data_IF_817822741058
#
_entry.id   IF_817822741058
#
_cell.length_a   1.000
_cell.length_b   1.000
_cell.length_c   1.000
_cell.angle_alpha   90.00
_cell.angle_beta   90.00
_cell.angle_gamma   90.00
#
_symmetry.space_group_name_H-M   'P 1'
#
loop_
_entity.id
_entity.type
_entity.pdbx_description
1 polymer ?
#
# COMPACT_ATOMS: atom_id res chain seq x y z
N UNK A 1 -21.39 5.01 -9.31
CA UNK A 1 -20.26 4.27 -9.18
C UNK A 1 -19.17 5.25 -8.60
N UNK A 2 -19.07 4.53 -6.96
CA UNK A 2 -18.25 5.31 -6.09
C UNK A 2 -16.76 4.72 -6.25
N UNK A 3 -15.51 5.59 -6.06
CA UNK A 3 -14.47 5.05 -5.63
C UNK A 3 -13.81 5.48 -4.95
N UNK A 4 -13.22 4.29 -3.95
CA UNK A 4 -12.39 5.10 -2.54
C UNK A 4 -11.56 5.36 -2.93
N UNK A 5 -10.36 6.38 -1.80
CA UNK A 5 -9.58 6.78 -1.81
C UNK A 5 -8.43 5.49 -1.62
N UNK A 6 -7.64 5.32 -2.35
CA UNK A 6 -6.46 4.22 -2.07
C UNK A 6 -5.42 4.34 -0.76
N UNK A 7 -5.43 3.60 -0.08
CA UNK A 7 -4.13 3.80 1.27
C UNK A 7 -3.76 2.18 1.60
N UNK A 8 -2.77 2.00 0.59
CA UNK A 8 -2.33 0.44 0.58
C UNK A 8 -1.58 0.14 1.81
N UNK A 9 -2.21 -0.85 2.79
CA UNK A 9 -1.52 -1.32 4.15
C UNK A 9 -0.77 -2.79 3.69
N UNK A 10 0.64 -2.70 3.47
CA UNK A 10 1.41 -4.08 3.31
C UNK A 10 2.07 -4.58 4.37
N UNK A 11 1.50 -5.98 4.38
CA UNK A 11 1.99 -7.10 5.40
C UNK A 11 3.18 -7.14 5.38
N UNK A 12 4.28 -7.94 6.24
CA UNK A 12 5.33 -8.30 5.64
C UNK A 12 5.62 -9.02 7.56
N UNK A 13 5.14 -10.40 6.82
CA UNK A 13 4.57 -11.55 8.33
C UNK A 13 6.23 -12.47 7.98
N UNK A 14 6.88 -13.22 9.34
CA UNK A 14 7.79 -13.58 9.40
C UNK A 14 8.09 -14.49 8.78
N UNK A 15 7.72 -15.40 7.89
CA UNK A 15 7.47 -16.23 7.15
C UNK A 15 7.75 -15.96 5.56
N UNK A 16 7.97 -14.91 5.43
CA UNK A 16 8.16 -14.33 4.05
C UNK A 16 9.27 -13.78 2.99
N UNK A 17 9.13 -14.26 2.23
CA UNK A 17 10.76 -14.24 1.05
C UNK A 17 11.16 -12.74 1.12
N UNK A 18 12.04 -12.56 1.94
CA UNK A 18 11.84 -11.29 2.26
C UNK A 18 12.96 -10.41 1.02
N UNK A 19 13.63 -11.12 0.27
CA UNK A 19 13.97 -10.55 -1.16
C UNK A 19 12.75 -10.66 -2.22
N UNK A 20 12.34 -10.97 -2.05
CA UNK A 20 10.70 -10.80 -2.96
C UNK A 20 9.97 -9.98 -2.62
N UNK A 21 9.50 -9.77 -1.33
CA UNK A 21 9.35 -9.21 -0.49
C UNK A 21 9.59 -7.33 -1.16
N UNK A 22 11.11 -7.27 -0.30
CA UNK A 22 11.58 -6.40 -0.83
C UNK A 22 11.67 -5.85 -2.49
N UNK A 23 12.14 -6.75 -3.74
CA UNK A 23 11.68 -5.96 -4.69
C UNK A 23 10.75 -5.83 -5.54
N UNK A 24 9.84 -6.67 -4.77
CA UNK A 24 8.44 -6.05 -5.31
C UNK A 24 7.72 -4.98 -4.46
N UNK A 25 8.04 -4.73 -3.52
CA UNK A 25 7.37 -3.57 -2.62
C UNK A 25 8.53 -2.13 -3.38
N UNK A 26 9.42 -2.05 -3.61
CA UNK A 26 9.92 -1.07 -4.21
C UNK A 26 9.63 -1.07 -5.86
N UNK A 27 9.61 -1.66 -6.45
CA UNK A 27 8.84 -2.11 -7.63
C UNK A 27 7.47 -1.48 -7.71
N UNK A 28 6.27 -1.66 -6.95
CA UNK A 28 5.16 -1.75 -6.84
C UNK A 28 5.00 -0.05 -6.51
N UNK A 29 5.90 0.62 -5.27
CA UNK A 29 5.73 1.83 -4.74
C UNK A 29 6.10 3.39 -5.90
N UNK A 30 7.50 2.59 -6.78
CA UNK A 30 8.20 3.43 -7.33
C UNK A 30 7.10 3.38 -8.73
N UNK A 31 6.12 2.47 -8.92
CA UNK A 31 5.66 2.55 -10.26
C UNK A 31 4.51 4.01 -10.30
N UNK A 32 4.94 4.28 -11.75
CA UNK A 32 4.26 5.97 -12.03
C UNK A 32 4.46 6.88 -10.71
N UNK A 33 5.61 6.69 -10.21
CA UNK A 33 6.03 8.14 -8.91
C UNK A 33 4.41 8.22 -8.07
N UNK A 34 4.35 6.48 -8.09
CA UNK A 34 3.23 5.86 -6.82
C UNK A 34 1.77 6.98 -7.01
N UNK A 35 1.60 7.32 -8.11
CA UNK A 35 -0.06 7.85 -8.52
C UNK A 35 -1.07 7.17 -8.55
N UNK A 36 -0.67 5.52 -8.57
CA UNK A 36 -1.62 4.81 -8.54
C UNK A 36 -2.42 4.45 -6.76
N UNK A 37 -3.67 4.60 -6.84
CA UNK A 37 -4.76 4.34 -5.80
C UNK A 37 -3.93 3.22 -4.97
N UNK A 38 -3.25 1.67 -6.03
CA UNK A 38 -2.86 0.59 -5.56
C UNK A 38 -1.69 0.85 -5.16
N UNK A 39 -0.80 1.83 -4.86
CA UNK A 39 0.33 1.92 -3.91
C UNK A 39 0.46 1.84 -2.79
N UNK A 40 1.63 0.79 -2.41
CA UNK A 40 2.09 0.94 -1.19
C UNK A 40 2.48 1.85 -0.39
N UNK A 41 1.46 2.36 0.66
CA UNK A 41 1.19 3.30 1.05
C UNK A 41 1.94 3.21 2.58
N UNK A 42 2.02 2.12 3.76
CA UNK A 42 2.43 1.78 4.99
C UNK A 42 2.54 0.19 4.89
N UNK A 43 3.88 0.15 5.22
CA UNK A 43 4.46 -1.38 5.39
C UNK A 43 4.54 -1.90 6.90
N UNK A 44 3.84 -2.33 7.48
CA UNK A 44 3.49 -3.55 8.69
C UNK A 44 4.91 -4.59 8.58
N UNK A 45 5.99 -4.33 9.44
CA UNK A 45 6.83 -5.26 9.47
C UNK A 45 7.12 -5.61 11.17
N UNK A 46 7.29 -7.06 10.64
CA UNK A 46 7.08 -8.22 12.27
C UNK A 46 8.73 -7.54 12.92
N UNK A 47 8.99 -7.46 14.65
CA UNK A 47 9.86 -7.05 14.54
C UNK A 47 11.34 -7.97 14.37
N UNK A 48 10.90 -9.47 14.04
CA UNK A 48 12.00 -10.72 14.33
C UNK A 48 12.41 -10.36 12.88
N UNK A 49 12.20 -9.84 11.92
CA UNK A 49 12.50 -9.68 10.74
C UNK A 49 12.88 -8.20 10.46
N UNK A 50 13.04 -7.15 11.07
CA UNK A 50 12.31 -6.16 10.82
C UNK A 50 14.10 -5.09 10.32
N UNK A 51 15.26 -5.35 11.10
CA UNK A 51 16.30 -5.08 10.49
C UNK A 51 17.17 -5.44 9.34
N UNK A 52 16.65 -6.90 9.41
CA UNK A 52 17.36 -7.80 8.01
C UNK A 52 16.57 -6.88 7.02
N UNK A 53 15.18 -6.74 6.80
CA UNK A 53 14.10 -6.19 5.65
C UNK A 53 14.92 -4.85 5.27
N UNK A 54 14.11 -4.00 6.31
CA UNK A 54 15.09 -2.48 6.16
C UNK A 54 16.16 -2.88 5.19
N UNK A 55 17.30 -3.81 5.51
CA UNK A 55 18.30 -3.70 4.99
C UNK A 55 18.25 -4.01 3.29
N UNK A 56 17.60 -5.16 3.50
CA UNK A 56 16.57 -5.59 2.17
C UNK A 56 16.08 -4.38 0.90
N UNK A 57 15.44 -3.61 1.55
CA UNK A 57 14.74 -2.41 0.86
C UNK A 57 15.38 -1.50 0.91
N UNK A 58 16.82 -0.98 1.64
CA UNK A 58 17.94 0.00 1.27
C UNK A 58 18.50 -0.34 -0.32
N UNK A 59 18.91 -1.99 0.05
CA UNK A 59 19.58 -2.34 -1.21
C UNK A 59 19.01 -2.31 -2.45
N UNK A 60 17.85 -2.22 -2.60
CA UNK A 60 16.64 -2.11 -3.73
C UNK A 60 16.36 -0.98 -3.81
N UNK A 61 16.82 0.41 -3.23
CA UNK A 61 16.42 1.57 -3.55
C UNK A 61 15.80 2.28 -2.10
N UNK A 62 15.30 1.99 -1.23
CA UNK A 62 14.61 2.78 0.00
C UNK A 62 15.48 3.52 0.10
N UNK A 63 15.50 5.07 0.53
CA UNK A 63 16.27 6.00 1.50
C UNK A 63 15.19 6.11 2.70
N UNK A 64 15.78 5.59 4.10
CA UNK A 64 14.87 5.75 5.31
C UNK A 64 15.57 7.13 5.43
N UNK A 65 14.60 7.79 6.08
CA UNK A 65 14.67 8.97 6.95
C UNK A 65 15.30 9.14 8.09
N UNK A 66 15.90 10.20 8.50
CA UNK A 66 16.36 10.49 9.76
C UNK A 66 15.65 11.61 10.42
N UNK A 67 15.32 11.53 11.51
CA UNK A 67 14.49 12.67 12.59
C UNK A 67 14.57 13.71 11.91
N UNK A 68 15.77 14.28 11.59
CA UNK A 68 15.79 15.87 10.79
C UNK A 68 15.21 16.08 9.84
N UNK A 69 15.91 15.09 9.00
CA UNK A 69 14.86 14.95 7.46
C UNK A 69 13.19 14.24 7.32
N UNK A 70 12.89 13.96 8.47
CA UNK A 70 11.23 13.65 8.70
C UNK A 70 10.69 15.23 8.99
N UNK A 71 11.06 15.47 9.80
CA UNK A 71 10.73 17.22 10.22
C UNK A 71 10.76 18.51 9.14
N UNK A 72 11.78 17.85 8.32
CA UNK A 72 11.70 18.97 6.91
C UNK A 72 10.77 18.71 6.10
N UNK A 73 10.41 17.57 5.82
CA UNK A 73 9.32 16.55 5.42
C UNK A 73 7.95 16.72 5.85
N UNK A 74 7.94 16.84 7.38
CA UNK A 74 6.46 17.41 7.79
C UNK A 74 6.34 18.98 7.23
N UNK A 75 7.54 19.64 7.30
CA UNK A 75 6.96 21.16 7.12
C UNK A 75 6.81 21.63 5.36
N UNK A 76 7.15 20.67 4.87
CA UNK A 76 6.54 21.42 3.40
C UNK A 76 5.51 20.16 2.75
N UNK A 77 5.18 18.80 3.85
CA UNK A 77 3.95 18.05 2.87
C UNK A 77 3.08 18.53 2.52
N UNK A 78 2.58 19.67 3.41
CA UNK A 78 1.70 20.47 3.63
C UNK A 78 1.36 21.82 3.12
N UNK A 79 0.62 22.33 2.31
CA UNK A 79 0.92 24.00 2.00
C UNK A 79 -1.05 24.01 2.07
N UNK A 80 -1.26 25.20 2.95
CA UNK A 80 -2.92 25.86 2.95
C UNK A 80 -3.71 24.26 3.55
N UNK A 81 -3.01 23.23 4.36
CA UNK A 81 -4.01 22.14 4.70
C UNK A 81 -4.24 21.20 3.86
N UNK A 82 -3.69 21.33 2.37
CA UNK A 82 -3.71 20.52 1.43
C UNK A 82 -2.28 19.74 1.01
N UNK A 83 -2.39 18.52 0.34
CA UNK A 83 -0.76 18.02 -0.20
C UNK A 83 -0.52 19.10 -1.41
N UNK A 84 0.94 19.41 -0.64
CA UNK A 84 1.88 20.34 -1.65
C UNK A 84 1.79 19.95 -3.18
N UNK A 85 1.49 20.18 -4.20
CA UNK A 85 1.24 20.22 -5.51
C UNK A 85 2.27 20.00 -5.97
N UNK A 86 3.58 20.98 -6.00
CA UNK A 86 4.79 20.67 -6.04
C UNK A 86 5.46 19.02 -5.96
N UNK A 87 4.89 18.19 -4.99
CA UNK A 87 5.74 17.37 -4.46
C UNK A 87 5.09 16.08 -5.24
N UNK A 88 3.72 16.61 -5.77
CA UNK A 88 2.80 15.18 -6.00
C UNK A 88 3.41 14.85 -7.82
N UNK A 89 3.36 13.37 -7.78
CA UNK A 89 4.01 12.74 -8.83
C UNK A 89 5.07 12.77 -9.16
N UNK A 90 6.16 13.16 -7.91
CA UNK A 90 7.43 13.54 -8.29
C UNK A 90 8.30 12.76 -7.89
N UNK A 91 9.16 12.16 -8.37
CA UNK A 91 10.21 11.02 -8.12
C UNK A 91 10.88 11.10 -6.94
N UNK A 92 11.18 10.21 -6.22
CA UNK A 92 12.13 10.32 -4.70
C UNK A 92 13.48 11.17 -4.42
N UNK A 93 14.16 11.21 -5.72
CA UNK A 93 15.18 12.24 -5.86
C UNK A 93 15.06 13.47 -5.51
N UNK A 94 13.67 13.95 -6.50
CA UNK A 94 13.44 15.49 -6.07
C UNK A 94 12.56 16.11 -4.84
N UNK A 95 11.99 14.69 -4.19
CA UNK A 95 11.48 14.99 -2.89
C UNK A 95 13.06 14.81 -2.01
N UNK A 96 14.44 14.43 -2.06
CA UNK A 96 15.18 14.53 -1.17
C UNK A 96 15.84 15.58 -1.40
N UNK A 97 16.37 15.95 -2.62
CA UNK A 97 17.01 17.45 -2.83
C UNK A 97 16.07 18.15 -1.91
N UNK A 98 14.44 18.51 -1.88
CA UNK A 98 14.08 19.69 -1.21
C UNK A 98 14.15 19.04 0.35
N UNK A 99 14.90 17.83 0.75
CA UNK A 99 15.36 18.36 2.18
C UNK A 99 16.98 18.20 2.24
N UNK A 100 17.27 18.42 1.24
CA UNK A 100 18.94 19.04 1.38
C UNK A 100 19.35 17.69 1.43
N UNK A 101 19.03 16.32 0.68
CA UNK A 101 19.61 15.26 0.48
C UNK A 101 20.12 14.71 -1.29
N UNK A 102 21.00 14.97 -1.41
CA UNK A 102 21.62 14.48 -2.65
C UNK A 102 21.99 12.71 -3.01
N UNK A 103 20.93 12.25 -3.34
CA UNK A 103 20.40 10.90 -3.71
C UNK A 103 19.43 10.65 -5.02
N UNK A 104 20.38 10.47 -6.21
CA UNK A 104 19.79 10.00 -7.38
C UNK A 104 19.28 8.72 -7.69
N UNK A 105 19.35 8.03 -6.54
CA UNK A 105 19.45 6.25 -6.96
C UNK A 105 18.32 5.48 -5.94
N UNK A 106 17.95 6.61 -4.99
CA UNK A 106 16.35 6.14 -4.39
C UNK A 106 15.57 6.58 -5.25
N UNK A 107 14.36 5.29 -5.64
CA UNK A 107 13.43 4.94 -5.56
C UNK A 107 11.82 5.11 -5.04
N UNK A 108 12.38 4.96 -3.69
CA UNK A 108 11.30 5.32 -2.75
C UNK A 108 12.14 5.55 -0.95
N UNK A 109 11.11 6.28 -0.82
CA UNK A 109 11.63 7.11 0.67
C UNK A 109 10.76 6.24 1.62
N UNK A 110 11.11 6.04 2.74
CA UNK A 110 11.02 5.20 3.84
C UNK A 110 10.34 6.34 5.46
N UNK A 111 9.64 6.86 5.56
CA UNK A 111 9.65 7.49 7.05
C UNK A 111 8.98 6.11 8.28
N UNK A 112 9.48 6.26 9.03
CA UNK A 112 9.82 5.53 10.18
C UNK A 112 8.92 6.11 10.94
N UNK A 113 8.23 5.74 11.61
CA UNK A 113 6.48 5.86 12.82
C UNK A 113 6.56 4.69 13.34
N UNK A 114 6.16 5.27 14.84
CA UNK A 114 5.39 4.29 15.95
C UNK A 114 3.64 4.34 15.13
N UNK A 115 3.21 2.91 15.51
CA UNK A 115 1.46 2.68 15.60
C UNK A 115 0.82 4.14 16.41
N UNK A 116 1.26 4.56 17.15
CA UNK A 116 1.19 5.64 18.11
C UNK A 116 0.10 6.64 18.05
N UNK A 117 0.49 7.17 16.83
CA UNK A 117 -0.17 7.70 16.19
C UNK A 117 -0.67 7.84 14.60
N UNK A 118 -1.92 7.12 14.65
CA UNK A 118 -2.67 6.66 13.55
C UNK A 118 -3.37 7.90 12.74
N UNK A 119 -3.15 9.00 13.37
CA UNK A 119 -3.90 10.29 12.65
C UNK A 119 -2.57 11.52 11.71
N UNK A 120 -1.28 10.73 11.92
CA UNK A 120 -0.49 11.45 11.26
C UNK A 120 -0.26 11.10 9.60
N UNK A 121 -0.50 12.30 9.11
CA UNK A 121 -0.37 12.40 7.87
C UNK A 121 0.23 10.93 6.54
N UNK A 122 0.99 10.30 7.10
CA UNK A 122 2.26 9.46 6.59
C UNK A 122 1.32 8.35 6.48
N UNK A 123 0.42 8.22 7.37
CA UNK A 123 -0.86 6.94 7.24
C UNK A 123 -2.15 7.29 5.80
N UNK A 124 -2.12 8.17 5.63
CA UNK A 124 -2.85 9.10 4.56
C UNK A 124 -2.13 8.23 3.32
N UNK A 125 -3.27 8.42 2.05
CA UNK A 125 -2.96 8.74 1.05
C UNK A 125 -2.20 9.65 0.27
N UNK A 126 -1.40 9.87 -0.19
CA UNK A 126 -0.40 10.73 -0.48
C UNK A 126 0.04 11.11 -2.29
N UNK A 127 -0.08 10.25 -2.97
CA UNK A 127 0.21 10.00 -4.59
C UNK A 127 2.09 10.95 -4.43
N UNK A 128 2.61 9.97 -3.56
CA UNK A 128 4.33 10.60 -3.30
C UNK A 128 4.47 9.30 -3.50
N UNK A 129 6.51 8.64 -3.69
CA UNK A 129 7.13 7.49 -3.55
C UNK A 129 7.46 7.73 -2.13
N UNK A 130 6.39 7.91 -0.83
CA UNK A 130 6.69 7.94 0.05
C UNK A 130 6.30 6.87 0.81
N UNK A 131 6.90 5.74 1.83
CA UNK A 131 5.96 5.30 2.29
C UNK A 131 5.94 5.13 3.97
N UNK A 132 5.17 4.86 4.81
CA UNK A 132 5.17 4.69 6.26
C UNK A 132 5.61 3.38 6.38
N UNK A 133 6.45 3.13 7.38
CA UNK A 133 7.17 2.13 7.93
C UNK A 133 7.28 2.28 9.11
N UNK A 134 6.45 1.00 9.73
CA UNK A 134 5.68 0.54 11.29
C UNK A 134 6.34 -0.72 11.50
N UNK A 135 7.28 -1.00 12.63
CA UNK A 135 7.13 -2.20 13.07
C UNK A 135 6.29 -2.26 14.11
N UNK A 136 6.13 -3.72 13.88
CA UNK A 136 4.88 -4.83 15.30
C UNK A 136 5.43 -5.60 15.37
N UNK A 137 4.54 -5.87 16.66
CA UNK A 137 5.32 -7.09 17.25
C UNK A 137 5.23 -8.16 16.65
N UNK A 138 3.70 -8.75 16.10
CA UNK A 138 3.82 -10.03 15.48
C UNK A 138 2.73 -9.72 14.44
N UNK A 139 2.10 -10.85 13.41
CA UNK A 139 1.40 -10.82 12.50
C UNK A 139 -0.14 -10.66 12.76
N UNK A 140 -0.21 -10.74 14.16
CA UNK A 140 -1.88 -10.23 14.89
C UNK A 140 -2.31 -8.70 15.28
N UNK A 141 -0.87 -8.39 15.30
CA UNK A 141 -1.10 -6.98 16.14
C UNK A 141 -0.73 -5.94 14.02
N UNK A 142 0.07 -6.65 13.54
CA UNK A 142 -0.16 -6.26 11.96
C UNK A 142 -1.47 -6.42 11.33
N UNK A 143 -2.10 -7.44 11.61
CA UNK A 143 -3.29 -7.28 10.81
C UNK A 143 -4.47 -6.47 11.25
N UNK A 144 -4.38 -6.60 12.55
CA UNK A 144 -5.60 -5.36 13.48
C UNK A 144 -5.33 -3.90 13.11
N UNK A 145 -3.74 -3.54 13.49
CA UNK A 145 -3.42 -2.49 13.07
C UNK A 145 -4.09 -2.13 11.68
N UNK A 146 -3.52 -3.00 10.24
CA UNK A 146 -4.04 -3.06 9.12
C UNK A 146 -5.31 -3.12 8.92
N UNK A 147 -6.24 -3.39 9.57
CA UNK A 147 -8.06 -3.31 9.11
C UNK A 147 -7.95 -1.77 9.97
N UNK A 148 -7.42 -1.56 11.25
CA UNK A 148 -7.84 -0.16 11.78
C UNK A 148 -7.51 0.84 11.04
N UNK A 149 -5.85 1.00 9.59
CA UNK A 149 -5.93 2.45 8.97
C UNK A 149 -7.14 2.07 7.95
N UNK A 150 -7.11 0.79 7.44
CA UNK A 150 -7.63 0.32 6.23
C UNK A 150 -9.38 0.83 6.30
N UNK A 151 -9.74 0.60 7.52
CA UNK A 151 -10.93 1.52 7.58
C UNK A 151 -10.82 2.62 8.07
N UNK A 152 -10.21 3.66 8.48
CA UNK A 152 -10.04 5.37 8.01
C UNK A 152 -10.09 5.96 6.80
N UNK A 153 -8.95 4.89 6.36
CA UNK A 153 -9.01 5.62 4.62
C UNK A 153 -8.60 4.17 3.73
N UNK A 154 -9.05 3.84 2.63
CA UNK A 154 -9.27 2.63 1.88
C UNK A 154 -9.81 1.85 2.32
N UNK A 155 -11.04 1.77 2.81
CA UNK A 155 -12.37 0.52 3.10
C UNK A 155 -12.19 -0.07 2.19
N UNK A 156 -12.33 -1.13 1.95
CA UNK A 156 -12.86 -1.92 0.73
C UNK A 156 -12.35 -1.84 -0.67
N UNK A 157 -11.05 -1.39 -0.63
CA UNK A 157 -9.82 -1.48 -1.74
C UNK A 157 -9.07 -2.57 -1.97
N UNK A 158 -7.83 -2.43 -1.17
CA UNK A 158 -6.94 -3.78 -1.05
C UNK A 158 -6.43 -3.84 -0.30
N UNK A 159 -5.42 -5.23 0.27
CA UNK A 159 -4.22 -5.08 1.49
C UNK A 159 -2.93 -5.66 0.57
N UNK A 160 -1.77 -5.55 0.59
CA UNK A 160 -0.86 -6.39 0.07
C UNK A 160 -0.45 -7.49 1.48
N UNK A 161 0.07 -8.93 1.30
CA UNK A 161 0.77 -9.90 2.46
C UNK A 161 1.84 -10.30 1.85
N UNK A 162 2.66 -10.37 2.40
CA UNK A 162 4.06 -11.27 2.05
C UNK A 162 4.66 -12.16 2.94
N UNK A 163 3.73 -13.08 2.73
CA UNK A 163 4.39 -15.13 4.06
C UNK A 163 3.96 -16.15 3.20
N UNK A 164 4.53 -17.06 4.22
CA UNK A 164 4.67 -18.56 2.96
C UNK A 164 3.36 -19.34 4.12
N UNK A 165 2.74 -18.13 5.13
CA UNK A 165 1.46 -19.50 6.19
C UNK A 165 0.26 -19.04 5.25
N UNK A 166 -0.33 -20.19 4.74
CA UNK A 166 -1.91 -20.52 4.48
C UNK A 166 -2.85 -19.79 5.30
N UNK A 167 -2.07 -20.22 6.87
CA UNK A 167 -3.36 -20.32 7.70
C UNK A 167 -3.75 -18.65 8.05
N UNK A 168 -2.45 -17.67 7.93
CA UNK A 168 -2.30 -16.41 8.27
C UNK A 168 -2.52 -15.84 7.11
N UNK A 169 -3.34 -16.30 5.79
CA UNK A 169 -3.66 -15.91 4.36
C UNK A 169 -5.42 -16.09 4.74
N UNK A 170 -5.69 -17.07 5.04
CA UNK A 170 -7.13 -17.97 5.70
C UNK A 170 -7.46 -16.71 6.52
N UNK A 171 -6.60 -15.94 7.60
CA UNK A 171 -7.06 -15.62 8.61
C UNK A 171 -7.20 -14.03 8.20
N UNK A 172 -6.45 -13.15 7.09
CA UNK A 172 -6.49 -12.20 6.78
C UNK A 172 -7.92 -12.09 5.74
N UNK A 173 -8.13 -12.49 5.01
CA UNK A 173 -9.09 -13.25 4.54
C UNK A 173 -10.63 -13.00 5.13
N UNK A 174 -10.62 -13.18 6.39
CA UNK A 174 -11.42 -13.86 7.14
C UNK A 174 -11.66 -12.21 8.25
N UNK A 175 -10.89 -10.89 8.20
CA UNK A 175 -10.70 -10.06 9.15
C UNK A 175 -10.47 -9.20 8.76
N UNK A 176 -10.12 -8.87 7.33
CA UNK A 176 -9.52 -7.42 6.46
C UNK A 176 -10.97 -6.98 5.89
N UNK A 177 -11.10 -5.63 5.75
CA UNK A 177 -11.98 -5.16 4.93
C UNK A 177 -12.12 -4.72 3.85
N UNK A 178 -11.53 -5.94 2.92
CA UNK A 178 -11.38 -5.57 1.57
C UNK A 178 -11.27 -6.14 0.46
N UNK A 179 -11.69 -5.65 -0.77
CA UNK A 179 -12.16 -6.64 -2.08
C UNK A 179 -11.34 -7.93 -2.68
N UNK A 180 -10.18 -7.06 -1.92
CA UNK A 180 -8.64 -8.30 -2.69
C UNK A 180 -7.34 -8.27 -1.35
N UNK A 181 -7.17 -9.06 -1.13
CA UNK A 181 -5.74 -9.73 -0.20
C UNK A 181 -5.02 -9.89 -1.64
N UNK A 182 -3.66 -9.04 -1.93
CA UNK A 182 -2.52 -9.47 -3.08
C UNK A 182 -1.22 -9.83 -1.93
N UNK A 183 -1.37 -11.57 -2.27
CA UNK A 183 -0.10 -12.50 -1.41
C UNK A 183 1.03 -12.85 -2.93
N UNK A 184 1.88 -11.80 -1.54
CA UNK A 184 3.64 -12.04 -2.52
C UNK A 184 3.67 -11.48 -3.90
N UNK A 185 3.12 -10.55 -4.56
CA UNK A 185 3.13 -9.77 -5.55
C UNK A 185 3.19 -8.13 -5.37
N UNK A 186 3.93 -7.58 -6.27
CA UNK A 186 4.27 -6.33 -6.43
C UNK A 186 2.38 -5.89 -6.21
N UNK A 187 1.95 -4.93 -4.97
CA UNK A 187 0.76 -4.80 -5.18
C UNK A 187 0.12 -3.61 -6.51
N UNK A 188 0.53 -2.37 -6.31
CA UNK A 188 0.35 -1.73 -7.72
C UNK A 188 -0.15 -2.05 -9.07
N UNK A 189 0.96 -3.08 -9.30
CA UNK A 189 0.40 -3.90 -10.58
C UNK A 189 0.09 -5.02 -10.65
N UNK A 190 -0.54 -5.71 -9.37
CA UNK A 190 -1.28 -7.05 -9.37
C UNK A 190 -2.63 -6.59 -8.77
N UNK A 191 -2.84 -5.79 -8.12
CA UNK A 191 -4.60 -5.28 -8.05
C UNK A 191 -5.13 -4.81 -8.87
N UNK A 192 -4.95 -4.42 -9.99
CA UNK A 192 -5.46 -4.02 -10.99
C UNK A 192 -5.72 -5.15 -11.89
N UNK A 193 -5.69 -6.24 -11.67
CA UNK A 193 -5.13 -7.64 -12.61
C UNK A 193 -4.04 -8.03 -12.98
N UNK A 194 -3.59 -9.23 -13.31
CA UNK A 194 -2.07 -9.28 -13.99
C UNK A 194 -2.44 -10.96 -14.63
N UNK A 195 -1.52 -10.96 -15.61
CA UNK A 195 -1.32 -12.70 -16.38
C UNK A 195 -1.17 -13.61 -15.12
N UNK A 196 -0.63 -13.60 -13.60
CA UNK A 196 -0.45 -14.08 -13.04
C UNK A 196 -0.99 -14.40 -11.63
N UNK A 197 -2.73 -13.59 -11.41
CA UNK A 197 -3.22 -13.72 -10.76
C UNK A 197 -4.33 -14.00 -10.42
N UNK A 198 -5.23 -14.35 -12.44
CA UNK A 198 -6.29 -14.83 -12.52
C UNK A 198 -7.70 -13.19 -12.22
N UNK A 199 -7.12 -12.04 -12.52
CA UNK A 199 -8.16 -11.32 -11.83
C UNK A 199 -8.39 -10.37 -12.91
N UNK A 200 -9.42 -9.92 -13.83
CA UNK A 200 -9.44 -9.06 -14.78
C UNK A 200 -9.00 -8.15 -14.74
N UNK A 201 -7.87 -7.37 -15.64
CA UNK A 201 -7.07 -6.46 -16.04
C UNK A 201 -8.29 -5.02 -16.06
N UNK A 202 -7.67 -3.70 -15.36
CA UNK A 202 -8.59 -3.19 -14.94
C UNK A 202 -7.76 -1.93 -14.68
N UNK A 203 -8.04 -0.56 -14.67
CA UNK A 203 -7.98 0.43 -14.10
C UNK A 203 -8.94 1.11 -12.93
N UNK A 204 -9.99 0.10 -12.68
CA UNK A 204 -11.44 0.31 -11.93
C UNK A 204 -11.70 -0.54 -11.00
N UNK A 205 -11.57 -0.44 -9.84
CA UNK A 205 -11.27 -1.54 -8.73
C UNK A 205 -12.46 -0.97 -7.86
N UNK A 206 -13.46 -1.87 -7.82
CA UNK A 206 -14.83 -2.02 -6.94
C UNK A 206 -14.27 -1.76 -5.26
N UNK A 207 -14.95 -1.29 -4.67
CA UNK A 207 -14.56 -1.57 -3.14
C UNK A 207 -15.45 -2.24 -2.36
N UNK A 208 -16.87 -3.19 -2.79
CA UNK A 208 -17.48 -3.47 -2.43
C UNK A 208 -18.81 -2.80 -1.10
N UNK A 209 -19.67 -3.38 -0.59
CA UNK A 209 -20.04 -2.64 0.57
C UNK A 209 -19.44 -1.66 1.61
N UNK A 210 -18.06 -2.61 1.92
CA UNK A 210 -17.37 -1.84 2.94
C UNK A 210 -16.94 -0.42 2.16
N UNK A 211 -16.75 -0.27 1.19
CA UNK A 211 -16.24 1.07 0.63
C UNK A 211 -17.93 1.81 -0.15
N UNK A 212 -18.87 1.33 0.08
CA UNK A 212 -20.18 2.00 -0.01
C UNK A 212 -20.36 1.44 -2.06
N UNK A 213 -19.96 1.28 -2.57
CA UNK A 213 -19.35 0.42 -3.91
C UNK A 213 -20.19 -0.74 -4.10
N UNK A 214 -21.25 -0.67 -5.27
CA UNK A 214 -22.23 -1.75 -5.56
C UNK A 214 -21.12 -3.18 -6.47
N UNK A 215 -20.45 -2.67 -6.73
CA UNK A 215 -18.75 -3.57 -7.16
C UNK A 215 -18.09 -3.52 -6.08
N UNK A 216 -17.68 -4.90 -6.17
CA UNK A 216 -16.72 -5.61 -4.79
C UNK A 216 -15.28 -6.46 -5.58
N UNK A 217 -15.15 -6.19 -7.07
CA UNK A 217 -14.24 -6.64 -7.56
C UNK A 217 -13.42 -5.76 -8.98
N UNK A 218 -12.69 -6.73 -10.28
CA UNK A 218 -12.31 -5.53 -10.75
C UNK A 218 -13.35 -5.46 -11.70
N UNK A 219 -13.42 -4.34 -12.68
CA UNK A 219 -14.57 -3.49 -13.36
C UNK A 219 -14.05 -4.65 -14.68
N UNK A 220 -15.03 -5.39 -15.35
CA UNK A 220 -14.87 -5.79 -16.81
C UNK A 220 -16.35 -5.26 -17.94
N UNK A 221 -16.01 -5.73 -18.72
CA UNK A 221 -17.36 -5.73 -19.53
C UNK A 221 -18.45 -5.84 -19.57
N UNK A 222 -18.36 -7.41 -18.78
CA UNK A 222 -20.21 -7.70 -18.44
C UNK A 222 -20.70 -7.18 -17.32
N UNK A 223 -19.45 -6.38 -16.78
CA UNK A 223 -20.44 -5.36 -15.69
C UNK A 223 -21.69 -4.20 -16.11
N UNK A 224 -21.02 -4.12 -17.17
CA UNK A 224 -22.13 -3.38 -18.34
C UNK A 224 -22.96 -4.17 -18.80
N UNK A 225 -22.77 -5.31 -19.04
CA UNK A 225 -23.93 -5.45 -19.86
C UNK A 225 -25.03 -6.24 -19.14
N UNK A 226 -26.34 -6.05 -19.76
CA UNK A 226 -28.06 -6.51 -18.93
C UNK A 226 -27.73 -8.06 -18.78
N UNK A 227 -28.22 -8.60 -17.83
CA UNK A 227 -28.70 -10.18 -17.81
C UNK A 227 -29.62 -10.62 -17.78
N UNK A 228 -30.59 -11.56 -18.23
CA UNK A 228 -31.48 -12.14 -18.37
C UNK A 228 -32.15 -12.90 -17.76
N UNK A 229 -32.39 -13.23 -16.29
CA UNK A 229 -32.35 -14.78 -15.61
C UNK A 229 -33.62 -15.65 -16.42
N UNK A 230 -33.19 -16.46 -17.10
CA UNK A 230 -34.53 -18.10 -17.50
C UNK A 230 -34.85 -18.29 -16.31
N UNK A 231 -35.76 -18.59 -15.47
CA UNK A 231 -36.18 -19.34 -14.24
C UNK A 231 -36.88 -20.52 -14.82
N UNK A 232 -37.20 -21.46 -14.61
CA UNK A 232 -37.94 -22.64 -14.99
C UNK A 232 -38.47 -23.56 -14.22
N UNK A 233 -39.46 -23.87 -14.18
CA UNK A 233 -40.10 -24.86 -12.79
C UNK A 233 -39.15 -26.23 -13.20
#
# INVERSE_FOLDING_TARGET
>A
MVFGTGNEIIIIENSADLNLAASSIIESKSFDNSTSCSSDSVLLIEDKIYKKFINRLSNKGLFKLNNKQKKKLDNIFFIKGTINPKLIAKPAYFILENLGVKNNDSKVIGYEISSKNLDHYVFKEKLLPICAIVKVKNSLEALELANNLTNKEGKGHSCGIYTESEKFIDLAGKKMDVSRLIINQPHSKSAGGSNNNYLNTTLSLGCGAWGESNIDHNLFYEDFCNKTLIVKK
#
